data_IF_533994406447
#
_entry.id   IF_533994406447
#
_cell.length_a   1.000
_cell.length_b   1.000
_cell.length_c   1.000
_cell.angle_alpha   90.00
_cell.angle_beta   90.00
_cell.angle_gamma   90.00
#
_symmetry.space_group_name_H-M   'P 1'
#
loop_
_entity.id
_entity.type
_entity.pdbx_description
1 polymer ?
#
# COMPACT_ATOMS: atom_id res chain seq x y z
N UNK A 1 -15.91 34.17 -33.62
CA UNK A 1 -14.66 34.80 -32.24
C UNK A 1 -14.14 34.17 -31.32
N UNK A 2 -14.03 32.40 -32.02
CA UNK A 2 -13.26 31.69 -30.83
C UNK A 2 -11.62 31.59 -31.06
N UNK A 3 -11.33 32.11 -32.09
CA UNK A 3 -9.61 31.63 -32.50
C UNK A 3 -8.62 32.52 -32.14
N UNK A 4 -9.02 33.87 -31.51
CA UNK A 4 -8.11 34.93 -30.64
C UNK A 4 -7.88 34.50 -28.87
N UNK A 5 -9.26 33.25 -28.62
CA UNK A 5 -8.47 32.99 -26.94
C UNK A 5 -7.38 31.97 -27.28
N UNK A 6 -7.60 31.61 -28.03
CA UNK A 6 -7.01 29.52 -28.21
C UNK A 6 -5.52 30.29 -28.78
N UNK A 7 -5.17 30.93 -29.74
CA UNK A 7 -3.99 31.50 -30.12
C UNK A 7 -3.29 31.67 -28.86
N UNK A 8 -4.33 32.93 -27.83
CA UNK A 8 -2.97 33.55 -26.74
C UNK A 8 -2.92 32.39 -26.14
N UNK A 9 -4.04 31.64 -25.36
CA UNK A 9 -3.52 30.36 -24.85
C UNK A 9 -2.47 29.76 -25.34
N UNK A 10 -2.14 29.57 -26.64
CA UNK A 10 -1.04 28.53 -26.85
C UNK A 10 0.46 28.89 -27.05
N UNK A 11 0.58 30.47 -26.98
CA UNK A 11 1.16 31.20 -26.87
C UNK A 11 1.51 31.65 -25.72
N UNK A 12 0.56 31.95 -24.46
CA UNK A 12 1.24 32.00 -23.09
C UNK A 12 2.05 30.35 -22.79
N UNK A 13 1.09 29.24 -23.11
CA UNK A 13 1.89 28.08 -22.99
C UNK A 13 3.34 27.95 -23.24
N UNK A 14 3.08 28.21 -24.19
CA UNK A 14 4.68 28.05 -24.95
C UNK A 14 5.68 28.66 -24.94
N UNK A 15 5.71 29.97 -23.92
CA UNK A 15 6.54 30.72 -23.53
C UNK A 15 6.40 30.80 -21.92
N UNK A 16 5.43 30.15 -21.17
CA UNK A 16 5.69 29.63 -19.76
C UNK A 16 5.42 28.54 -19.76
N UNK A 17 5.03 27.56 -20.12
CA UNK A 17 5.20 25.84 -19.77
C UNK A 17 6.51 25.48 -19.63
N UNK A 18 7.48 25.82 -20.26
CA UNK A 18 8.72 25.53 -20.34
C UNK A 18 9.36 25.94 -18.81
N UNK A 19 9.16 27.29 -18.67
CA UNK A 19 9.15 27.71 -17.37
C UNK A 19 8.75 27.19 -15.79
N UNK A 20 7.44 26.68 -16.32
CA UNK A 20 6.97 26.09 -15.16
C UNK A 20 7.59 24.69 -15.18
N UNK A 21 7.23 23.69 -15.92
CA UNK A 21 7.79 22.50 -15.97
C UNK A 21 9.07 22.55 -15.55
N UNK A 22 10.58 23.37 -15.46
CA UNK A 22 11.62 23.79 -15.32
C UNK A 22 11.37 23.99 -13.41
N UNK A 23 10.32 25.02 -12.84
CA UNK A 23 10.34 25.31 -11.32
C UNK A 23 10.05 24.04 -10.86
N UNK A 24 9.01 23.46 -11.52
CA UNK A 24 7.92 22.03 -10.76
C UNK A 24 9.58 20.91 -10.72
N UNK A 25 10.38 20.80 -11.62
CA UNK A 25 11.72 19.81 -12.20
C UNK A 25 12.02 20.55 -10.36
N UNK A 26 13.09 21.88 -10.45
CA UNK A 26 13.68 22.33 -9.41
C UNK A 26 13.06 22.30 -7.90
N UNK A 27 11.86 22.43 -7.81
CA UNK A 27 10.89 22.19 -6.23
C UNK A 27 10.79 20.52 -6.17
N UNK A 28 10.34 19.46 -7.42
CA UNK A 28 10.68 18.29 -7.07
C UNK A 28 12.51 17.77 -6.70
N UNK A 29 13.28 18.34 -7.42
CA UNK A 29 14.66 17.95 -6.93
C UNK A 29 15.07 18.43 -5.59
N UNK A 30 14.28 20.12 -5.04
CA UNK A 30 14.22 20.31 -3.48
C UNK A 30 14.29 19.64 -2.39
N UNK A 31 12.80 19.17 -3.31
CA UNK A 31 11.67 17.79 -3.03
C UNK A 31 12.42 16.99 -2.34
N UNK A 32 12.97 16.05 -3.49
CA UNK A 32 14.22 14.87 -3.03
C UNK A 32 15.20 15.13 -1.66
N UNK A 33 16.04 16.08 -1.78
CA UNK A 33 16.94 16.82 -1.11
C UNK A 33 16.36 17.16 0.50
N UNK A 34 14.79 17.57 0.57
CA UNK A 34 14.52 17.49 1.99
C UNK A 34 14.04 16.81 2.28
N UNK A 35 13.27 15.27 1.97
CA UNK A 35 13.10 14.42 2.53
C UNK A 35 13.90 12.93 2.91
N UNK A 36 14.26 12.99 4.33
CA UNK A 36 14.89 11.91 4.81
C UNK A 36 13.55 10.72 5.34
N UNK A 37 12.48 10.92 4.77
CA UNK A 37 11.83 9.54 5.42
C UNK A 37 11.52 8.80 4.72
N UNK A 38 11.40 7.31 4.39
CA UNK A 38 10.61 6.45 3.34
C UNK A 38 11.71 5.66 3.04
N UNK A 39 11.96 4.94 3.00
CA UNK A 39 13.34 3.78 1.69
C UNK A 39 13.61 4.29 1.02
N UNK A 40 14.85 4.51 0.76
CA UNK A 40 15.81 4.93 -0.20
C UNK A 40 14.97 3.82 -1.72
N UNK A 41 15.73 4.97 -2.84
CA UNK A 41 15.45 4.43 -4.27
C UNK A 41 14.45 4.81 -5.05
N UNK A 42 14.05 5.18 -6.28
CA UNK A 42 12.78 5.47 -6.82
C UNK A 42 11.91 4.33 -6.80
N UNK A 43 10.61 5.06 -6.49
CA UNK A 43 9.04 4.13 -6.60
C UNK A 43 9.04 3.19 -7.99
N UNK A 44 9.04 2.04 -8.81
CA UNK A 44 8.49 1.15 -9.77
C UNK A 44 7.47 0.98 -9.86
N UNK A 45 6.62 -0.08 -9.11
CA UNK A 45 5.86 -0.51 -9.31
C UNK A 45 5.06 -1.01 -7.47
N UNK A 46 3.67 -1.39 -7.80
CA UNK A 46 3.06 -1.80 -6.54
C UNK A 46 2.60 -2.93 -7.26
N UNK A 47 2.47 -4.48 -6.76
CA UNK A 47 1.96 -5.55 -7.10
C UNK A 47 0.71 -6.09 -6.15
N UNK A 48 -0.53 -5.93 -6.17
CA UNK A 48 -1.30 -5.42 -4.66
C UNK A 48 -2.66 -6.56 -5.40
N UNK A 49 -3.46 -6.56 -3.96
CA UNK A 49 -4.76 -6.49 -4.16
C UNK A 49 -5.06 -8.19 -4.83
N UNK A 50 -4.15 -9.20 -4.65
CA UNK A 50 -4.51 -10.62 -6.00
C UNK A 50 -5.72 -11.48 -4.99
N UNK A 51 -6.97 -11.28 -5.53
CA UNK A 51 -8.39 -11.88 -5.69
C UNK A 51 -8.48 -13.50 -5.84
N UNK A 52 -7.35 -14.22 -5.50
CA UNK A 52 -7.26 -15.99 -5.83
C UNK A 52 -5.58 -16.06 -5.40
N UNK A 53 -4.82 -16.93 -6.48
CA UNK A 53 -3.83 -17.63 -6.19
C UNK A 53 -2.99 -16.54 -6.28
N UNK A 54 -1.81 -16.29 -4.99
CA UNK A 54 -1.08 -15.37 -4.97
C UNK A 54 0.45 -15.66 -6.26
N UNK A 55 -0.05 -13.82 -6.69
CA UNK A 55 1.53 -14.29 -7.75
C UNK A 55 2.49 -14.27 -7.42
N UNK A 56 3.29 -15.25 -8.63
CA UNK A 56 4.53 -15.49 -8.87
C UNK A 56 5.36 -14.49 -9.20
N UNK A 57 6.25 -14.21 -8.52
CA UNK A 57 7.02 -13.11 -9.03
C UNK A 57 8.34 -12.96 -8.54
N UNK A 58 8.88 -13.15 -10.05
CA UNK A 58 10.60 -12.94 -10.17
C UNK A 58 11.52 -11.71 -10.60
N UNK A 59 12.71 -11.52 -10.48
CA UNK A 59 13.57 -10.94 -10.76
C UNK A 59 14.27 -10.89 -11.64
N UNK A 60 13.62 -10.35 -12.95
CA UNK A 60 13.92 -10.95 -14.59
C UNK A 60 15.55 -10.55 -14.60
N UNK A 61 15.75 -8.76 -14.31
CA UNK A 61 17.21 -8.23 -14.55
C UNK A 61 17.11 -7.60 -13.07
N UNK A 62 18.60 -8.03 -12.35
CA UNK A 62 18.82 -8.04 -11.32
C UNK A 62 19.51 -6.36 -11.39
N UNK A 63 20.08 -5.81 -12.49
CA UNK A 63 20.67 -4.13 -12.41
C UNK A 63 19.78 -3.31 -12.56
N UNK A 64 18.49 -3.54 -13.54
CA UNK A 64 17.58 -2.46 -13.26
C UNK A 64 16.62 -3.04 -12.46
N UNK A 65 16.23 -3.56 -11.72
CA UNK A 65 15.24 -4.05 -10.61
C UNK A 65 14.08 -4.48 -11.25
N UNK A 66 14.03 -5.05 -12.52
CA UNK A 66 12.88 -5.44 -13.63
C UNK A 66 12.45 -7.07 -12.93
N UNK A 67 11.00 -6.49 -12.23
CA UNK A 67 10.39 -7.34 -11.76
C UNK A 67 9.21 -8.31 -12.79
N UNK A 68 8.83 -9.43 -13.10
CA UNK A 68 8.17 -10.40 -13.72
C UNK A 68 6.99 -11.05 -12.85
N UNK A 69 5.47 -11.21 -13.50
CA UNK A 69 4.53 -11.77 -12.87
C UNK A 69 4.63 -13.19 -13.51
N UNK A 70 5.33 -14.36 -13.36
CA UNK A 70 5.47 -15.59 -14.15
C UNK A 70 4.18 -16.54 -13.90
N UNK A 71 3.36 -16.12 -12.90
CA UNK A 71 1.64 -16.65 -12.72
C UNK A 71 0.71 -15.76 -12.05
N UNK A 72 -0.15 -15.74 -12.10
CA UNK A 72 -1.29 -15.25 -11.62
C UNK A 72 -1.48 -14.11 -11.57
N UNK A 73 -0.73 -13.70 -12.89
CA UNK A 73 -0.81 -12.11 -13.17
C UNK A 73 -2.39 -11.80 -12.92
N UNK A 74 -3.20 -12.03 -13.77
CA UNK A 74 -4.28 -11.97 -13.88
C UNK A 74 -5.28 -11.95 -12.55
N UNK A 75 -4.93 -12.15 -11.10
CA UNK A 75 -5.52 -12.06 -10.07
C UNK A 75 -5.42 -11.06 -9.24
N UNK A 76 -4.07 -10.36 -9.53
CA UNK A 76 -3.21 -9.03 -9.02
C UNK A 76 -3.51 -7.90 -9.76
N UNK A 77 -3.32 -6.86 -9.19
CA UNK A 77 -3.31 -5.41 -9.62
C UNK A 77 -2.09 -4.68 -9.97
N UNK A 78 -1.73 -4.43 -10.57
CA UNK A 78 -0.23 -3.87 -11.03
C UNK A 78 0.02 -2.40 -11.29
N UNK A 79 0.08 -1.37 -9.98
CA UNK A 79 0.26 0.14 -10.44
C UNK A 79 1.71 0.71 -10.76
N UNK A 80 1.89 1.28 -11.71
CA UNK A 80 2.72 1.66 -12.61
C UNK A 80 3.73 3.30 -12.52
N UNK A 81 2.24 4.17 -12.39
CA UNK A 81 2.36 5.71 -12.53
C UNK A 81 3.50 5.82 -11.46
N UNK A 82 4.21 7.07 -11.54
CA UNK A 82 4.94 7.94 -10.64
C UNK A 82 4.60 8.27 -9.83
N UNK A 83 4.64 8.00 -8.53
CA UNK A 83 4.08 8.60 -7.30
C UNK A 83 4.63 10.25 -7.01
N UNK A 84 3.91 10.86 -6.57
CA UNK A 84 3.90 12.65 -7.02
C UNK A 84 4.58 12.28 -5.85
N UNK A 85 4.95 13.86 -4.84
CA UNK A 85 5.32 14.19 -3.49
C UNK A 85 4.59 13.76 -2.60
N UNK A 86 3.32 14.17 -2.51
CA UNK A 86 2.53 13.70 -2.03
C UNK A 86 1.80 12.37 -1.61
N UNK A 87 2.36 11.79 -2.31
CA UNK A 87 2.37 9.92 -2.15
C UNK A 87 0.86 9.97 -3.07
N UNK A 88 0.43 8.79 -3.29
CA UNK A 88 -0.59 8.31 -3.74
C UNK A 88 -2.37 8.63 -3.09
N UNK A 89 -2.60 9.24 -4.05
CA UNK A 89 -4.12 9.36 -3.14
C UNK A 89 -5.23 8.52 -3.84
N UNK A 90 -6.38 8.37 -3.13
CA UNK A 90 -7.56 7.80 -3.28
C UNK A 90 -8.36 8.05 -4.66
N UNK A 91 -8.12 9.42 -4.97
CA UNK A 91 -8.62 10.11 -6.11
C UNK A 91 -7.65 9.44 -7.35
N UNK A 92 -6.71 9.56 -7.55
CA UNK A 92 -4.97 8.87 -8.31
C UNK A 92 -5.34 7.94 -8.28
N UNK A 93 -5.76 6.67 -7.27
CA UNK A 93 -6.01 5.17 -7.58
C UNK A 93 -7.44 5.04 -8.09
N UNK A 94 -8.17 5.76 -7.93
CA UNK A 94 -9.63 5.94 -8.70
C UNK A 94 -9.26 6.59 -10.31
N UNK A 95 -8.41 7.21 -10.79
CA UNK A 95 -8.62 7.89 -11.95
C UNK A 95 -7.71 6.29 -12.76
N UNK A 96 -6.64 6.10 -11.72
CA UNK A 96 -6.06 4.65 -12.68
C UNK A 96 -6.52 3.55 -13.09
N UNK A 97 -7.53 3.48 -11.59
CA UNK A 97 -8.44 2.62 -11.96
C UNK A 97 -9.46 2.37 -13.59
N UNK A 98 -10.22 4.18 -13.22
CA UNK A 98 -11.09 4.13 -14.44
C UNK A 98 -10.08 3.91 -15.81
N UNK A 99 -9.28 4.64 -15.96
CA UNK A 99 -7.85 4.32 -17.30
C UNK A 99 -7.92 3.56 -17.63
N UNK A 100 -7.97 2.26 -16.48
CA UNK A 100 -7.24 1.04 -16.86
C UNK A 100 -8.80 -0.47 -17.21
N UNK A 101 -9.49 0.07 -16.44
CA UNK A 101 -10.48 -0.82 -16.42
C UNK A 101 -11.56 -0.48 -16.55
N UNK A 102 -12.20 0.82 -16.38
CA UNK A 102 -13.72 0.92 -17.02
C UNK A 102 -13.42 2.83 -16.71
N UNK A 103 -13.46 3.04 -18.13
CA UNK A 103 -13.17 4.22 -18.65
C UNK A 103 -14.50 5.15 -19.14
N UNK A 104 -15.72 4.38 -18.86
CA UNK A 104 -17.01 4.85 -19.58
C UNK A 104 -17.65 5.28 -18.01
N UNK A 105 -16.75 4.96 -16.93
CA UNK A 105 -17.65 5.11 -15.00
C UNK A 105 -17.26 6.87 -15.26
N UNK A 106 -18.04 7.04 -14.51
CA UNK A 106 -17.76 8.27 -13.77
C UNK A 106 -17.23 8.15 -12.09
N UNK A 107 -16.79 9.07 -11.65
CA UNK A 107 -15.83 9.05 -10.47
C UNK A 107 -16.33 7.69 -9.39
N UNK A 108 -17.56 8.20 -9.09
CA UNK A 108 -18.20 7.48 -8.21
C UNK A 108 -18.70 6.10 -8.08
N UNK A 109 -18.83 5.58 -9.14
CA UNK A 109 -19.07 4.42 -9.88
C UNK A 109 -17.36 3.20 -10.14
N UNK A 110 -16.78 4.37 -10.78
CA UNK A 110 -15.24 3.87 -10.55
C UNK A 110 -14.85 3.31 -8.71
N UNK A 111 -14.82 4.49 -8.04
CA UNK A 111 -14.43 4.62 -6.83
C UNK A 111 -15.07 3.01 -6.29
N UNK A 112 -16.18 3.38 -6.47
CA UNK A 112 -17.11 1.63 -5.58
C UNK A 112 -16.77 0.45 -6.37
N UNK A 113 -16.47 0.46 -7.39
CA UNK A 113 -15.82 -0.94 -8.31
C UNK A 113 -14.21 -1.24 -7.91
N UNK A 114 -13.49 0.15 -7.76
CA UNK A 114 -12.44 -0.26 -6.65
C UNK A 114 -12.73 -0.76 -5.73
N UNK A 115 -13.18 0.09 -4.45
CA UNK A 115 -13.23 -0.50 -3.10
C UNK A 115 -13.64 -2.01 -3.33
N UNK A 116 -14.98 -2.84 -4.22
CA UNK A 116 -15.04 -3.71 -4.21
C UNK A 116 -13.67 -4.81 -4.16
N UNK A 117 -12.95 -4.31 -5.79
CA UNK A 117 -12.07 -5.21 -6.27
C UNK A 117 -10.83 -5.39 -5.38
N UNK A 118 -10.91 -4.66 -4.38
CA UNK A 118 -9.56 -4.30 -3.64
C UNK A 118 -10.25 -4.72 -1.68
N UNK A 119 -11.35 -5.29 -1.66
CA UNK A 119 -12.09 -5.48 -0.49
C UNK A 119 -11.94 -7.27 -0.75
N UNK A 120 -12.15 -8.07 -2.00
CA UNK A 120 -11.87 -9.48 -2.61
C UNK A 120 -11.05 -9.95 -2.18
N UNK A 121 -10.13 -8.95 -1.84
CA UNK A 121 -8.44 -9.66 -1.92
C UNK A 121 -8.00 -10.05 -0.20
N UNK A 122 -8.90 -9.33 0.54
CA UNK A 122 -8.56 -9.20 2.28
C UNK A 122 -8.84 -11.43 2.50
N UNK A 123 -8.03 -11.56 3.73
CA UNK A 123 -8.19 -12.64 4.24
C UNK A 123 -8.88 -12.68 5.49
N UNK A 124 -8.91 -11.61 6.15
CA UNK A 124 -9.73 -12.08 7.29
C UNK A 124 -10.20 -11.03 8.05
N UNK A 125 -11.63 -11.27 8.82
CA UNK A 125 -12.60 -10.54 9.45
C UNK A 125 -11.46 -8.86 10.09
N UNK A 126 -11.03 -8.95 10.90
CA UNK A 126 -10.05 -7.89 11.26
C UNK A 126 -9.52 -7.40 10.04
N UNK A 127 -8.97 -7.76 9.24
CA UNK A 127 -8.63 -7.16 8.17
C UNK A 127 -9.66 -6.23 7.53
N UNK A 128 -11.31 -6.90 7.11
CA UNK A 128 -11.80 -6.39 6.43
C UNK A 128 -12.65 -5.36 7.78
N UNK A 129 -12.88 -5.22 8.57
CA UNK A 129 -13.06 -4.33 9.25
C UNK A 129 -12.16 -2.91 9.37
N UNK A 130 -10.63 -3.06 9.06
CA UNK A 130 -10.09 -2.10 9.05
C UNK A 130 -10.03 -1.34 7.66
N UNK A 131 -9.85 -2.00 6.64
CA UNK A 131 -10.64 -1.98 5.22
C UNK A 131 -12.20 -0.86 5.08
N UNK A 132 -12.71 -1.29 6.18
CA UNK A 132 -13.72 -0.54 5.67
C UNK A 132 -14.08 0.74 6.77
N UNK A 133 -13.00 0.47 7.80
CA UNK A 133 -13.18 1.89 8.81
C UNK A 133 -12.29 2.62 8.14
N UNK A 134 -11.15 2.85 7.27
CA UNK A 134 -10.47 3.48 6.58
C UNK A 134 -11.16 4.54 5.36
N UNK A 135 -11.67 3.09 5.06
CA UNK A 135 -12.32 3.56 3.46
C UNK A 135 -13.97 4.65 3.72
N UNK A 136 -14.63 4.52 4.37
CA UNK A 136 -15.21 5.07 5.42
C UNK A 136 -15.32 6.89 5.06
N UNK A 137 -13.79 6.91 5.24
CA UNK A 137 -13.46 8.92 5.43
C UNK A 137 -13.07 9.16 3.99
N UNK A 138 -13.70 8.26 2.85
CA UNK A 138 -13.59 8.58 1.47
C UNK A 138 -14.76 9.06 1.30
N UNK A 139 -15.93 8.81 1.65
CA UNK A 139 -17.09 9.67 1.62
C UNK A 139 -16.64 11.32 2.33
N UNK A 140 -16.17 11.76 3.38
CA UNK A 140 -16.36 12.47 3.98
C UNK A 140 -15.54 13.57 3.06
N UNK A 141 -15.44 15.20 2.79
CA UNK A 141 -15.26 16.18 2.51
C UNK A 141 -13.33 16.54 2.58
N UNK A 142 -13.11 15.95 1.09
CA UNK A 142 -11.97 16.32 1.05
C UNK A 142 -10.97 14.74 1.25
N UNK A 143 -12.02 13.30 1.61
CA UNK A 143 -11.64 12.23 1.65
C UNK A 143 -10.99 11.38 0.66
N UNK A 144 -11.33 12.02 -0.84
CA UNK A 144 -10.42 11.55 -1.83
C UNK A 144 -9.31 12.09 -2.30
N UNK A 145 -9.03 13.41 -1.24
CA UNK A 145 -7.45 13.74 -1.71
C UNK A 145 -6.75 13.00 -0.37
N UNK A 146 -7.14 12.01 0.51
CA UNK A 146 -6.71 11.35 1.65
C UNK A 146 -5.32 10.22 0.79
N UNK A 147 -4.44 9.45 1.53
CA UNK A 147 -4.04 8.58 0.72
C UNK A 147 -4.96 7.22 0.67
N UNK A 148 -4.12 6.42 -0.29
CA UNK A 148 -5.35 5.27 -0.75
C UNK A 148 -4.52 4.16 -0.04
N UNK A 149 -5.51 3.95 0.62
CA UNK A 149 -4.97 2.63 1.55
C UNK A 149 -5.21 1.04 0.47
N UNK A 150 -3.91 0.34 0.60
CA UNK A 150 -3.98 -0.35 -0.46
C UNK A 150 -3.33 -1.95 0.06
N UNK A 151 -4.46 -2.64 0.07
CA UNK A 151 -4.34 -3.87 0.69
C UNK A 151 -3.85 -4.59 0.46
N UNK A 152 -3.03 -6.16 0.71
CA UNK A 152 -2.02 -7.38 0.42
C UNK A 152 -1.07 -7.00 -0.66
N UNK A 153 -0.07 -6.09 -0.25
CA UNK A 153 0.63 -5.79 -1.14
C UNK A 153 1.88 -6.36 -1.14
N UNK A 154 2.00 -7.24 -2.44
CA UNK A 154 3.49 -7.85 -2.53
C UNK A 154 4.87 -7.50 -3.04
N UNK A 155 5.89 -8.59 -2.06
CA UNK A 155 7.08 -8.11 -2.33
C UNK A 155 7.89 -8.91 -2.97
N UNK A 156 8.71 -8.81 -3.64
CA UNK A 156 9.62 -9.58 -4.68
C UNK A 156 10.38 -10.56 -4.01
N UNK A 157 9.98 -12.11 -4.33
CA UNK A 157 10.55 -13.29 -4.15
C UNK A 157 11.43 -13.24 -4.20
N UNK A 158 12.93 -14.13 -3.22
CA UNK A 158 13.46 -14.43 -4.30
C UNK A 158 13.40 -16.02 -3.63
N UNK A 159 13.98 -16.60 -5.41
CA UNK A 159 13.76 -17.75 -5.15
C UNK A 159 15.08 -18.88 -4.41
N UNK A 160 15.99 -17.98 -4.36
CA UNK A 160 17.51 -18.42 -3.70
C UNK A 160 17.06 -18.72 -2.31
N UNK A 161 16.11 -18.63 -1.76
CA UNK A 161 15.41 -18.99 -0.26
C UNK A 161 14.99 -20.29 -0.24
N UNK A 162 14.95 -20.86 -1.48
CA UNK A 162 14.46 -22.32 -1.56
C UNK A 162 15.61 -23.47 -1.51
N UNK A 163 16.76 -22.94 -1.59
CA UNK A 163 17.59 -24.24 -1.92
C UNK A 163 18.43 -24.37 -0.66
N UNK A 164 18.45 -23.47 0.05
CA UNK A 164 19.51 -23.41 1.39
C UNK A 164 19.00 -24.43 2.55
N UNK A 165 17.58 -25.08 2.53
CA UNK A 165 17.30 -25.90 3.74
C UNK A 165 16.96 -25.32 5.30
N UNK A 166 17.54 -24.11 5.00
CA UNK A 166 17.32 -23.48 6.30
C UNK A 166 15.85 -22.15 6.41
N UNK A 167 15.00 -22.80 6.46
CA UNK A 167 13.73 -22.11 6.81
C UNK A 167 14.08 -20.96 8.45
N UNK A 168 15.16 -19.94 7.88
CA UNK A 168 15.41 -19.10 8.70
C UNK A 168 15.79 -17.69 8.22
N UNK A 169 15.06 -16.79 8.87
CA UNK A 169 14.89 -15.40 7.94
C UNK A 169 13.80 -14.80 7.08
N UNK A 170 14.46 -15.23 5.81
CA UNK A 170 14.65 -14.57 4.69
C UNK A 170 12.88 -15.06 3.93
N UNK A 171 12.40 -16.32 4.84
CA UNK A 171 10.87 -16.15 3.92
C UNK A 171 9.71 -15.79 4.16
N UNK A 172 10.08 -15.23 5.30
CA UNK A 172 8.56 -14.49 5.83
C UNK A 172 7.35 -13.49 5.99
N UNK A 173 8.05 -12.57 4.83
CA UNK A 173 7.38 -11.59 4.10
C UNK A 173 7.21 -11.22 2.85
N UNK A 174 6.28 -12.04 2.43
CA UNK A 174 6.09 -12.42 1.15
C UNK A 174 5.17 -11.18 0.67
N UNK A 175 4.16 -10.71 1.16
CA UNK A 175 3.18 -10.03 1.21
C UNK A 175 2.85 -9.03 2.49
N UNK A 176 2.86 -7.20 2.69
CA UNK A 176 1.95 -6.81 4.00
C UNK A 176 0.81 -6.39 3.57
N UNK A 177 0.36 -6.40 4.33
CA UNK A 177 -1.24 -6.40 5.01
C UNK A 177 -2.14 -5.32 4.43
N UNK A 178 -1.94 -3.86 4.70
CA UNK A 178 -1.76 -2.58 4.26
C UNK A 178 -0.82 -1.57 4.02
N UNK A 179 -0.88 -0.89 2.88
CA UNK A 179 0.57 0.14 2.73
C UNK A 179 -0.35 1.29 2.16
N UNK A 180 -0.20 2.39 2.81
CA UNK A 180 -0.30 3.71 2.49
C UNK A 180 1.04 4.71 1.98
N UNK A 181 0.86 5.09 0.54
CA UNK A 181 2.44 5.92 0.33
C UNK A 181 1.50 7.32 0.74
N UNK A 182 1.89 7.93 1.65
CA UNK A 182 1.41 9.39 1.96
C UNK A 182 2.95 10.53 1.96
N UNK A 183 2.46 12.18 2.42
CA UNK A 183 3.61 12.42 2.00
C UNK A 183 4.87 12.37 2.56
N UNK A 184 5.74 13.04 2.08
CA UNK A 184 7.18 13.27 2.71
C UNK A 184 7.98 11.55 2.24
N UNK A 185 7.20 11.16 1.33
CA UNK A 185 7.56 10.03 0.71
C UNK A 185 7.58 8.47 1.76
N UNK A 186 6.73 9.01 3.04
CA UNK A 186 6.11 8.07 3.94
C UNK A 186 5.36 6.99 3.92
N UNK A 187 6.07 5.69 4.07
CA UNK A 187 5.81 4.10 3.30
C UNK A 187 4.76 3.49 4.95
N UNK A 188 3.58 3.96 5.11
CA UNK A 188 3.34 3.64 5.83
C UNK A 188 2.37 1.53 5.68
N UNK A 189 3.02 1.08 6.51
CA UNK A 189 2.69 -0.40 6.20
C UNK A 189 1.61 -0.70 8.11
N UNK A 190 0.58 -1.34 7.44
CA UNK A 190 -0.32 -1.22 8.45
C UNK A 190 -0.27 -3.62 8.44
N UNK A 191 -0.37 -3.95 9.86
CA UNK A 191 -0.59 -5.73 9.54
C UNK A 191 -1.10 -5.78 10.71
N UNK A 192 -2.36 -6.23 10.42
CA UNK A 192 -3.27 -6.86 11.31
C UNK A 192 -2.50 -9.03 11.75
N UNK A 193 -2.51 -9.09 13.12
CA UNK A 193 -1.90 -10.00 13.45
C UNK A 193 -3.02 -11.39 13.91
N UNK A 194 -3.12 -12.23 13.46
CA UNK A 194 -3.59 -13.57 13.77
C UNK A 194 -2.61 -14.17 14.57
N UNK A 195 -3.24 -15.33 15.39
CA UNK A 195 -2.57 -16.13 16.10
C UNK A 195 -1.22 -17.06 15.54
N UNK A 196 -1.57 -16.96 14.11
CA UNK A 196 -0.09 -17.82 13.52
C UNK A 196 0.73 -17.11 13.44
N UNK A 197 1.06 -15.59 13.59
CA UNK A 197 2.27 -14.93 13.88
C UNK A 197 2.73 -15.17 14.90
N UNK A 198 2.71 -15.57 16.07
CA UNK A 198 3.09 -15.89 17.11
C UNK A 198 3.08 -17.16 17.85
N UNK A 199 2.04 -18.08 17.67
CA UNK A 199 1.51 -19.18 18.25
C UNK A 199 1.62 -20.33 17.42
N UNK A 200 2.00 -21.74 17.32
CA UNK A 200 2.03 -22.83 16.50
C UNK A 200 0.32 -23.82 16.89
N UNK A 201 0.35 -24.32 15.92
CA UNK A 201 -1.51 -24.84 16.42
C UNK A 201 -1.45 -26.20 16.97
N UNK A 202 -1.74 -26.71 18.15
CA UNK A 202 -1.84 -27.82 18.81
C UNK A 202 -2.55 -28.85 17.56
N UNK A 203 -2.58 -30.48 18.25
CA UNK A 203 -3.98 -31.35 17.68
C UNK A 203 -4.79 -30.72 17.90
N UNK A 204 -6.00 -30.98 16.99
CA UNK A 204 -7.54 -30.64 16.95
C UNK A 204 -7.67 -31.55 17.81
N UNK A 205 -8.27 -31.34 19.44
CA UNK A 205 -9.25 -31.95 19.98
C UNK A 205 -10.15 -33.09 19.43
N UNK A 206 -10.95 -33.86 20.43
CA UNK A 206 -12.21 -34.30 19.95
C UNK A 206 -13.28 -33.73 19.13
N UNK A 207 -13.41 -32.79 19.64
CA UNK A 207 -14.58 -31.80 18.81
C UNK A 207 -14.09 -31.42 17.66
N UNK A 208 -12.70 -31.33 17.36
CA UNK A 208 -12.26 -30.65 16.63
C UNK A 208 -11.65 -29.38 16.23
N UNK A 209 -11.31 -28.95 17.67
CA UNK A 209 -11.04 -27.49 17.52
C UNK A 209 -9.42 -27.28 17.72
N UNK A 210 -9.44 -26.49 17.26
CA UNK A 210 -7.14 -26.48 16.91
C UNK A 210 -7.02 -25.38 18.32
N UNK A 211 -6.40 -25.37 19.36
CA UNK A 211 -5.49 -24.36 20.31
C UNK A 211 -4.15 -23.85 19.60
N UNK A 212 -3.73 -23.46 20.11
CA UNK A 212 -2.50 -22.95 19.66
C UNK A 212 -1.72 -23.00 20.80
N UNK A 213 -0.54 -22.65 20.87
CA UNK A 213 0.75 -22.79 21.83
C UNK A 213 1.85 -21.80 21.44
N UNK A 214 1.59 -20.60 22.18
CA UNK A 214 2.58 -19.52 22.18
C UNK A 214 4.16 -19.96 22.02
N UNK A 215 4.95 -19.29 20.63
CA UNK A 215 5.93 -19.71 20.30
C UNK A 215 6.64 -18.72 20.30
N UNK A 216 7.79 -18.45 21.72
CA UNK A 216 8.56 -17.05 21.52
C UNK A 216 9.36 -17.02 20.29
N UNK A 217 9.88 -17.93 19.56
CA UNK A 217 11.16 -17.71 18.38
C UNK A 217 10.13 -17.05 17.18
N UNK A 218 8.57 -17.21 17.05
CA UNK A 218 7.75 -16.58 16.02
C UNK A 218 7.56 -15.16 16.37
N UNK A 219 7.34 -14.95 17.33
CA UNK A 219 7.42 -13.23 18.22
C UNK A 219 8.72 -12.99 17.65
N UNK A 220 10.18 -13.33 18.68
CA UNK A 220 11.26 -12.71 17.93
C UNK A 220 11.79 -12.58 16.24
N UNK A 221 11.10 -13.46 15.81
CA UNK A 221 11.25 -13.17 14.12
C UNK A 221 10.83 -12.33 13.86
N UNK A 222 9.10 -11.85 14.06
CA UNK A 222 8.79 -10.71 13.79
C UNK A 222 8.82 -9.59 14.07
N UNK A 223 9.18 -9.60 15.91
CA UNK A 223 9.73 -8.33 16.25
C UNK A 223 11.64 -7.85 15.31
N UNK A 224 12.15 -9.21 14.91
CA UNK A 224 13.29 -8.38 13.84
C UNK A 224 13.08 -8.07 12.72
N UNK A 225 11.85 -8.62 12.11
CA UNK A 225 11.21 -8.12 11.26
C UNK A 225 10.80 -6.93 10.81
N UNK A 226 10.15 -6.25 11.68
CA UNK A 226 9.83 -4.81 11.98
C UNK A 226 10.76 -4.26 12.40
N UNK A 227 11.53 -4.06 13.23
CA UNK A 227 12.96 -3.56 13.23
C UNK A 227 13.84 -3.31 11.94
N UNK A 228 13.75 -4.35 10.91
CA UNK A 228 14.54 -4.18 9.62
C UNK A 228 13.60 -3.48 8.51
N UNK A 229 12.62 -3.31 8.74
CA UNK A 229 11.02 -2.29 8.04
C UNK A 229 11.82 -1.21 8.06
N UNK A 230 11.35 -0.73 9.86
CA UNK A 230 11.80 0.62 10.24
C UNK A 230 12.69 1.08 10.14
N UNK A 231 14.08 0.25 10.30
CA UNK A 231 15.75 1.16 9.88
C UNK A 231 15.24 1.00 8.43
N UNK A 232 14.89 0.17 7.62
CA UNK A 232 15.23 0.79 6.20
C UNK A 232 13.78 2.05 5.41
N UNK A 233 13.29 2.84 6.69
CA UNK A 233 12.72 3.61 6.24
C UNK A 233 10.69 3.34 6.42
N UNK A 234 10.67 2.74 6.49
CA UNK A 234 8.77 2.05 6.45
C UNK A 234 8.38 2.48 8.48
N UNK A 235 7.17 2.88 7.98
CA UNK A 235 6.63 3.00 9.86
C UNK A 235 5.43 1.84 9.29
N UNK A 236 5.47 1.50 10.86
CA UNK A 236 4.93 0.05 10.82
C UNK A 236 3.77 -0.02 11.94
N UNK A 237 2.75 -0.39 11.69
CA UNK A 237 2.13 -0.14 12.68
C UNK A 237 0.92 -1.51 12.88
N UNK A 238 0.93 -1.97 13.87
CA UNK A 238 0.50 -3.62 14.09
C UNK A 238 -0.86 -3.65 14.83
N UNK A 239 -1.79 -4.21 14.66
CA UNK A 239 -3.52 -4.95 15.59
C UNK A 239 -3.21 -6.05 15.79
N UNK A 240 -3.68 -6.51 16.78
CA UNK A 240 -3.91 -7.78 17.39
C UNK A 240 -5.43 -8.23 16.66
N UNK A 241 -5.50 -9.08 15.54
CA UNK A 241 -6.58 -9.51 15.43
C UNK A 241 -7.86 -9.66 16.81
N UNK A 242 -7.63 -10.01 17.86
CA UNK A 242 -7.87 -9.93 19.01
C UNK A 242 -8.72 -8.49 19.44
N UNK A 243 -7.85 -7.60 18.93
CA UNK A 243 -8.31 -5.95 19.33
C UNK A 243 -9.32 -5.68 18.55
N UNK A 244 -9.56 -5.68 17.31
CA UNK A 244 -10.31 -5.35 16.14
C UNK A 244 -11.12 -6.21 15.66
N UNK A 245 -11.42 -7.51 16.56
CA UNK A 245 -12.71 -8.62 16.69
C UNK A 245 -13.07 -8.26 18.11
N UNK A 246 -12.85 -7.47 18.87
CA UNK A 246 -13.87 -7.29 20.02
C UNK A 246 -14.80 -5.97 19.42
N UNK A 247 -15.71 -5.76 20.18
CA UNK A 247 -16.72 -4.67 20.54
C UNK A 247 -16.31 -3.02 20.33
N UNK A 248 -15.14 -3.11 20.70
CA UNK A 248 -14.39 -1.91 20.22
C UNK A 248 -13.12 -1.45 19.43
N UNK A 249 -13.19 -2.12 18.55
CA UNK A 249 -12.47 -2.60 17.31
C UNK A 249 -12.37 -1.50 16.61
N UNK A 250 -13.56 -1.10 16.12
CA UNK A 250 -13.89 0.16 15.03
C UNK A 250 -13.45 1.44 15.80
N UNK A 251 -13.82 1.57 16.81
CA UNK A 251 -13.35 2.98 17.35
C UNK A 251 -11.81 2.76 17.85
N UNK A 252 -11.18 1.81 18.30
CA UNK A 252 -9.72 1.64 17.80
C UNK A 252 -9.27 2.37 16.80
N UNK A 253 -9.83 1.72 15.71
CA UNK A 253 -9.25 2.17 14.37
C UNK A 253 -9.11 3.33 14.47
N UNK A 254 -10.86 4.17 14.57
CA UNK A 254 -10.76 5.12 14.14
C UNK A 254 -10.10 6.38 15.01
N UNK A 255 -10.05 6.28 15.96
CA UNK A 255 -8.69 7.16 16.53
C UNK A 255 -7.55 6.84 16.21
N UNK A 256 -6.82 5.78 15.63
CA UNK A 256 -5.52 5.25 14.76
C UNK A 256 -5.56 6.43 13.61
N UNK A 257 -6.37 6.32 12.78
CA UNK A 257 -6.45 6.85 11.43
C UNK A 257 -6.80 8.43 11.52
N UNK A 258 -7.35 8.99 12.71
CA UNK A 258 -7.39 10.17 12.90
C UNK A 258 -6.06 10.96 13.28
N UNK A 259 -5.19 10.07 13.81
CA UNK A 259 -3.94 10.71 14.53
C UNK A 259 -3.22 10.63 13.73
N UNK A 260 -2.68 9.23 12.97
CA UNK A 260 -2.23 8.95 11.82
C UNK A 260 -2.23 10.13 10.48
N UNK A 261 -3.14 10.14 10.24
CA UNK A 261 -3.53 11.06 8.98
C UNK A 261 -3.01 12.50 9.63
N UNK A 262 -3.20 13.04 10.92
CA UNK A 262 -2.75 14.48 11.56
C UNK A 262 -1.42 14.32 11.14
N UNK A 263 -0.72 13.56 11.76
CA UNK A 263 1.05 13.22 11.89
C UNK A 263 1.40 13.50 10.02
N UNK A 264 0.79 12.98 9.01
CA UNK A 264 1.06 13.02 7.92
C UNK A 264 0.37 13.50 7.06
N UNK A 265 -0.12 14.95 7.44
CA UNK A 265 -0.42 15.81 6.36
C UNK A 265 0.00 15.97 5.88
N UNK A 266 0.20 16.73 4.19
CA UNK A 266 1.23 17.78 3.34
C UNK A 266 1.53 18.82 4.42
N UNK A 267 2.74 19.32 4.03
CA UNK A 267 3.13 19.87 5.00
C UNK A 267 2.61 21.44 3.90
N UNK A 268 1.95 22.30 4.65
CA UNK A 268 1.58 23.73 4.37
C UNK A 268 2.83 24.30 4.12
N UNK A 269 3.25 24.30 2.70
CA UNK A 269 4.00 25.53 1.70
C UNK A 269 3.86 26.91 2.41
#
# INVERSE_FOLDING_TARGET
>A
MQGSWQARRDCIEQILGPTRNALEDLQEMEYERRFSKGPSGAFKNLIFAADGAKPQIVLRDAVDNDVEIVRHADTCLVFTDPLPPHGLTWRQMVAWWTNNHHPDADEKSAADALYRRLYRSLDSPPEQLLMITYCARYAEEGGFDLPALIPQVYLHYDPYTRRSGKQSGALYRQRMDFLLLAPDRSRIVIEVDGVQHYGRPNPPDEQGRVTHTAAPQLYADMAAEDRRLRLSGYEIYRFGGWELTSPGGEQVLTDFFIELLARHQKPTL
#
